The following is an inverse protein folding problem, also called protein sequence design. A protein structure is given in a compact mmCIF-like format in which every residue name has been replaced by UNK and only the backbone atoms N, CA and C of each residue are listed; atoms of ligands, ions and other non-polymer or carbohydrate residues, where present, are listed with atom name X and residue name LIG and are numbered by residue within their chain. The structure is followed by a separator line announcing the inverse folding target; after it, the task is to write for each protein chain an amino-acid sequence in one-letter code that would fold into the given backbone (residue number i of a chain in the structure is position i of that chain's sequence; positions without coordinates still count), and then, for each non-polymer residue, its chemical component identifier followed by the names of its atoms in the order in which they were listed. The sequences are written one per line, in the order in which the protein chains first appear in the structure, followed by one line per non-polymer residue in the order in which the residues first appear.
data_IF_681378779084
#
_entry.id   IF_681378779084
#
_cell.length_a   1.000
_cell.length_b   1.000
_cell.length_c   1.000
_cell.angle_alpha   90.00
_cell.angle_beta   90.00
_cell.angle_gamma   90.00
#
_symmetry.space_group_name_H-M   'P 1'
#
loop_
_entity.id
_entity.type
_entity.pdbx_description
1 polymer ?
#
# COMPACT_ATOMS: atom_id res chain seq x y z
N UNK A 1 -8.55 2.11 -11.27
CA UNK A 1 -9.00 3.55 -11.98
C UNK A 1 -8.88 3.02 -13.66
N UNK A 2 -7.54 2.45 -14.41
CA UNK A 2 -6.89 2.39 -15.42
C UNK A 2 -7.89 1.58 -16.31
N UNK A 3 -8.33 0.56 -15.67
CA UNK A 3 -9.07 -0.85 -16.26
C UNK A 3 -10.91 -0.66 -15.58
N UNK A 4 -11.33 0.31 -14.71
CA UNK A 4 -12.13 0.55 -14.16
C UNK A 4 -12.92 0.23 -12.82
N UNK A 5 -11.73 -0.96 -12.11
CA UNK A 5 -11.61 -1.64 -10.87
C UNK A 5 -12.15 -0.41 -9.85
N UNK A 6 -12.65 -0.82 -9.05
CA UNK A 6 -12.55 -0.55 -7.76
C UNK A 6 -11.87 -1.75 -6.68
N UNK A 7 -10.73 -0.77 -6.23
CA UNK A 7 -9.30 -1.37 -5.49
C UNK A 7 -9.17 -1.10 -3.91
N UNK A 8 -9.34 -2.27 -3.54
CA UNK A 8 -8.62 -2.19 -2.26
C UNK A 8 -7.19 -2.81 -1.68
N UNK A 9 -6.25 -1.67 -0.97
CA UNK A 9 -5.22 -2.64 -0.44
C UNK A 9 -5.48 -2.33 0.76
N UNK A 10 -4.79 -3.77 1.39
CA UNK A 10 -4.56 -4.11 2.43
C UNK A 10 -3.52 -4.20 3.02
N UNK A 11 -2.64 -2.64 3.61
CA UNK A 11 -1.58 -1.97 3.26
C UNK A 11 -0.73 -3.22 4.67
N UNK A 12 -1.33 -3.61 5.71
CA UNK A 12 -0.49 -4.57 6.67
C UNK A 12 -0.16 -6.35 6.45
N UNK A 13 -1.25 -6.67 4.84
CA UNK A 13 -0.82 -8.12 4.51
C UNK A 13 0.31 -7.38 3.00
N UNK A 14 0.71 -6.50 3.28
CA UNK A 14 1.73 -6.22 2.19
C UNK A 14 3.01 -6.33 2.68
N UNK A 15 4.36 -6.02 1.91
CA UNK A 15 5.68 -6.19 2.66
C UNK A 15 6.58 -5.57 1.25
N UNK A 16 7.50 -5.10 1.86
CA UNK A 16 8.24 -3.97 0.87
C UNK A 16 9.93 -4.57 1.37
N UNK A 17 11.39 -4.55 0.24
CA UNK A 17 12.36 -4.49 0.55
C UNK A 17 12.86 -3.36 0.24
N UNK A 18 13.74 -3.21 0.90
CA UNK A 18 15.13 -2.20 0.73
C UNK A 18 15.41 -1.53 -0.93
N UNK A 19 15.43 -1.22 -0.86
CA UNK A 19 15.52 -0.10 -2.47
C UNK A 19 16.70 0.74 -2.21
N UNK A 20 17.06 0.22 -3.62
CA UNK A 20 18.88 0.89 -3.83
C UNK A 20 18.48 2.45 -4.87
N UNK A 21 18.71 3.15 -4.63
CA UNK A 21 18.44 4.93 -5.58
C UNK A 21 19.72 5.09 -5.40
N UNK A 22 21.00 5.18 -6.60
CA UNK A 22 22.48 5.88 -6.98
C UNK A 22 22.93 5.32 -5.52
N UNK A 23 23.50 5.96 -4.96
CA UNK A 23 24.49 5.77 -4.01
C UNK A 23 23.42 5.62 -2.42
N UNK A 24 22.46 5.71 -2.62
CA UNK A 24 21.22 5.87 -1.22
C UNK A 24 20.55 4.37 -1.18
N UNK A 25 20.32 3.76 0.08
CA UNK A 25 19.41 2.98 0.72
C UNK A 25 18.61 3.67 1.32
N UNK A 26 17.01 3.28 0.56
CA UNK A 26 15.91 3.20 1.40
C UNK A 26 15.02 2.40 1.95
N UNK A 27 15.13 2.53 2.95
CA UNK A 27 14.15 1.25 4.20
C UNK A 27 13.24 0.99 3.24
N UNK A 28 12.96 -0.33 3.72
CA UNK A 28 11.39 -0.71 3.17
C UNK A 28 10.23 -0.31 4.16
N UNK A 29 10.46 0.14 4.89
CA UNK A 29 9.75 0.83 5.82
C UNK A 29 9.02 2.10 4.82
N UNK A 30 9.80 3.20 4.71
CA UNK A 30 10.08 4.35 3.90
C UNK A 30 9.08 4.33 2.19
N UNK A 31 9.84 2.60 1.58
CA UNK A 31 9.28 2.46 0.76
C UNK A 31 7.70 2.26 0.70
N UNK A 32 7.49 1.46 1.71
CA UNK A 32 6.23 0.97 1.94
C UNK A 32 5.10 2.10 2.25
N UNK A 33 5.81 2.96 3.27
CA UNK A 33 4.36 4.02 3.64
C UNK A 33 4.49 4.89 2.39
N UNK A 34 5.61 5.52 1.62
CA UNK A 34 5.44 6.08 0.29
C UNK A 34 4.55 5.74 -0.49
N UNK A 35 4.28 4.57 -1.10
CA UNK A 35 3.25 3.62 -1.95
C UNK A 35 1.78 3.56 -1.36
N UNK A 36 1.86 3.23 -0.12
CA UNK A 36 0.22 3.47 0.62
C UNK A 36 0.17 4.47 0.36
N UNK A 37 0.79 5.55 0.84
CA UNK A 37 0.30 6.86 0.75
C UNK A 37 -0.03 7.50 -0.46
N UNK A 38 0.73 7.02 -1.71
CA UNK A 38 0.60 7.39 -2.75
C UNK A 38 -0.95 7.10 -3.13
N UNK A 39 -1.04 5.72 -3.16
CA UNK A 39 -2.43 4.74 -3.90
C UNK A 39 -3.22 5.35 -2.88
N UNK A 40 -3.54 5.75 -1.67
CA UNK A 40 -4.67 5.80 -0.81
C UNK A 40 -5.57 7.03 -1.44
N UNK A 41 -6.76 6.63 -1.97
CA UNK A 41 -7.83 7.69 -2.17
C UNK A 41 -7.75 7.66 -3.74
N UNK A 42 -6.96 8.08 -4.63
CA UNK A 42 -7.26 8.12 -5.78
C UNK A 42 -6.70 6.72 -6.21
N UNK A 43 -6.09 5.68 -6.14
CA UNK A 43 -6.07 4.46 -6.88
C UNK A 43 -6.08 3.20 -5.85
N UNK A 44 -6.44 3.11 -5.03
CA UNK A 44 -7.07 1.79 -3.94
C UNK A 44 -7.77 2.72 -2.77
N UNK A 45 -8.95 2.17 -1.87
CA UNK A 45 -9.11 2.60 -0.77
C UNK A 45 -7.71 1.48 0.16
N UNK A 46 -7.31 2.15 1.23
CA UNK A 46 -6.30 1.26 1.88
C UNK A 46 -7.21 1.11 3.50
N UNK A 47 -6.67 0.00 3.36
CA UNK A 47 -7.22 -0.77 5.16
C UNK A 47 -6.58 -1.70 5.75
N UNK A 48 -6.59 -1.67 7.26
CA UNK A 48 -5.53 -2.90 7.64
C UNK A 48 -6.67 -4.12 7.70
N UNK A 49 -5.63 -4.97 7.50
CA UNK A 49 -6.90 -6.34 7.96
C UNK A 49 -7.63 -6.71 8.45
N UNK A 50 -7.61 -5.92 9.92
CA UNK A 50 -8.24 -6.18 10.97
C UNK A 50 -9.90 -5.41 10.41
N UNK A 51 -9.68 -3.99 9.46
CA UNK A 51 -10.89 -3.22 9.09
C UNK A 51 -11.34 -4.65 7.66
N UNK A 52 -10.98 -4.58 6.75
CA UNK A 52 -11.19 -5.62 6.09
C UNK A 52 -12.18 -7.25 6.54
N UNK A 53 -12.01 -7.50 7.28
CA UNK A 53 -12.19 -8.78 8.30
C UNK A 53 -13.52 -8.15 8.73
N UNK A 54 -13.76 -7.03 9.18
CA UNK A 54 -14.97 -6.20 9.78
C UNK A 54 -15.96 -6.04 9.13
N UNK A 55 -15.79 -5.36 7.95
CA UNK A 55 -16.72 -4.98 6.78
C UNK A 55 -16.96 -6.27 6.00
N UNK A 56 -17.01 -7.72 6.57
CA UNK A 56 -17.69 -8.80 5.89
C UNK A 56 -18.68 -9.10 6.60
N UNK A 57 -19.34 -8.67 8.05
CA UNK A 57 -20.50 -9.02 8.61
C UNK A 57 -22.10 -8.01 8.05
#
# INVERSE_FOLDING_TARGET
MDLGFETTLIEDACAKRDLSYQDKVVPAEQVHYAFVSALNGMYANVISNKDFLQKKN
#
